data_IF_788087388796
#
_entry.id   IF_788087388796
#
_cell.length_a   1.000
_cell.length_b   1.000
_cell.length_c   1.000
_cell.angle_alpha   90.00
_cell.angle_beta   90.00
_cell.angle_gamma   90.00
#
_symmetry.space_group_name_H-M   'P 1'
#
loop_
_entity.id
_entity.type
_entity.pdbx_description
1 polymer ?
#
# COMPACT_ATOMS: atom_id res chain seq x y z
N UNK A 1 24.35 58.75 -14.76
CA UNK A 1 23.70 57.70 -13.82
C UNK A 1 23.83 57.00 -14.46
N UNK A 2 24.80 56.13 -14.22
CA UNK A 2 24.78 54.70 -14.78
C UNK A 2 25.73 53.28 -13.98
N UNK A 3 24.77 53.22 -13.06
CA UNK A 3 25.31 51.83 -11.91
C UNK A 3 23.94 51.09 -11.05
N UNK A 4 23.32 50.13 -12.08
CA UNK A 4 22.38 49.72 -11.48
C UNK A 4 22.34 47.84 -12.41
N UNK A 5 23.75 47.55 -12.49
CA UNK A 5 23.59 46.63 -13.75
C UNK A 5 23.91 45.17 -13.09
N UNK A 6 24.44 45.14 -11.12
CA UNK A 6 25.51 43.76 -10.36
C UNK A 6 24.67 43.17 -9.70
N UNK A 7 23.64 43.55 -9.37
CA UNK A 7 22.61 42.47 -8.14
C UNK A 7 21.72 41.47 -8.48
N UNK A 8 21.85 41.05 -9.98
CA UNK A 8 20.88 40.05 -10.49
C UNK A 8 21.78 38.50 -10.65
N UNK A 9 22.52 38.69 -10.36
CA UNK A 9 23.38 37.32 -10.66
C UNK A 9 23.83 36.62 -9.26
N UNK A 10 23.25 37.37 -8.15
CA UNK A 10 23.85 36.19 -6.71
C UNK A 10 22.54 35.99 -6.49
N UNK A 11 21.74 35.80 -7.28
CA UNK A 11 20.22 34.66 -6.43
C UNK A 11 20.05 33.59 -7.32
N UNK A 12 20.67 32.90 -8.45
CA UNK A 12 20.25 32.31 -9.41
C UNK A 12 20.91 30.96 -9.16
N UNK A 13 22.20 31.01 -8.23
CA UNK A 13 22.66 29.75 -7.84
C UNK A 13 22.41 28.86 -7.28
N UNK A 14 21.15 29.23 -5.87
CA UNK A 14 20.91 28.83 -4.63
C UNK A 14 19.96 27.58 -4.99
N UNK A 15 19.07 27.75 -6.14
CA UNK A 15 17.75 27.18 -6.15
C UNK A 15 18.54 25.71 -7.16
N UNK A 16 19.78 25.48 -7.12
CA UNK A 16 19.76 24.45 -8.22
C UNK A 16 20.28 22.92 -7.31
N UNK A 17 20.58 23.52 -5.81
CA UNK A 17 21.27 22.10 -4.82
C UNK A 17 19.72 21.03 -4.77
N UNK A 18 18.40 21.79 -4.73
CA UNK A 18 17.27 20.95 -4.26
C UNK A 18 17.02 19.80 -5.54
N UNK A 19 17.97 19.93 -6.76
CA UNK A 19 17.17 18.84 -7.31
C UNK A 19 17.70 17.57 -7.69
N UNK A 20 18.39 16.81 -6.48
CA UNK A 20 18.35 15.66 -5.80
C UNK A 20 17.35 15.09 -4.59
N UNK A 21 16.82 15.75 -4.00
CA UNK A 21 15.61 14.72 -3.74
C UNK A 21 15.32 13.73 -4.39
N UNK A 22 16.09 12.37 -4.14
CA UNK A 22 15.74 11.43 -4.88
C UNK A 22 14.29 10.70 -4.39
N UNK A 23 13.31 11.45 -4.66
CA UNK A 23 12.15 10.53 -4.49
C UNK A 23 11.77 9.35 -4.52
N UNK A 24 12.21 8.54 -3.25
CA UNK A 24 12.01 7.63 -2.72
C UNK A 24 10.60 7.31 -2.58
N UNK A 25 9.59 7.28 -3.60
CA UNK A 25 8.69 7.21 -3.61
C UNK A 25 8.58 6.21 -2.54
N UNK A 26 8.25 6.01 -1.34
CA UNK A 26 7.86 5.04 -0.90
C UNK A 26 6.55 4.66 -1.51
N UNK A 27 6.46 3.38 -2.23
CA UNK A 27 5.44 2.69 -2.51
C UNK A 27 4.40 1.72 -1.55
N UNK A 28 4.10 2.72 -0.79
CA UNK A 28 3.30 2.49 0.31
C UNK A 28 1.60 2.24 -0.15
N UNK A 29 1.86 0.99 0.11
CA UNK A 29 0.12 -0.06 -0.71
C UNK A 29 -0.44 -0.12 0.81
N UNK A 30 -1.88 0.63 0.69
CA UNK A 30 -2.76 0.28 1.68
C UNK A 30 -3.65 -0.80 1.50
N UNK A 31 -4.43 -1.70 2.33
CA UNK A 31 -5.50 -2.70 2.12
C UNK A 31 -5.66 -3.09 3.15
N UNK A 32 -6.98 -2.28 2.83
CA UNK A 32 -8.60 -2.27 3.21
C UNK A 32 -9.43 -3.29 3.50
N UNK A 33 -9.36 -4.37 4.79
CA UNK A 33 -10.83 -5.30 5.01
C UNK A 33 -11.72 -5.33 5.58
N UNK A 34 -13.03 -5.22 4.75
CA UNK A 34 -14.62 -5.32 4.88
C UNK A 34 -14.78 -6.32 4.93
N UNK A 35 -16.49 -6.65 5.73
CA UNK A 35 -17.24 -7.45 5.70
C UNK A 35 -18.51 -6.94 5.54
N UNK A 36 -19.70 -7.79 5.56
CA UNK A 36 -21.29 -6.94 5.26
C UNK A 36 -21.78 -7.16 6.78
N UNK A 37 -21.07 -7.58 7.88
CA UNK A 37 -20.96 -7.48 9.17
C UNK A 37 -19.61 -7.91 9.93
N UNK A 38 -19.18 -7.49 10.87
CA UNK A 38 -18.47 -7.83 12.09
C UNK A 38 -18.08 -8.96 11.43
N UNK A 39 -16.79 -9.25 11.25
CA UNK A 39 -16.14 -10.56 11.10
C UNK A 39 -14.78 -10.28 11.74
N UNK A 40 -14.40 -11.80 12.07
CA UNK A 40 -12.94 -11.74 12.61
C UNK A 40 -11.95 -13.33 12.08
N UNK A 41 -10.77 -12.53 11.38
CA UNK A 41 -10.25 -13.39 10.31
C UNK A 41 -8.63 -13.49 10.79
N UNK A 42 -8.01 -14.49 10.37
CA UNK A 42 -6.54 -14.83 10.35
C UNK A 42 -5.90 -14.26 9.07
N UNK A 43 -4.54 -13.34 9.62
CA UNK A 43 -3.84 -13.02 8.75
C UNK A 43 -1.96 -13.21 8.49
N UNK A 44 -2.17 -14.43 7.54
CA UNK A 44 -0.16 -14.69 7.47
C UNK A 44 0.26 -13.26 6.65
N UNK A 45 1.43 -13.16 7.10
CA UNK A 45 2.25 -11.86 6.27
C UNK A 45 3.73 -12.58 6.03
N UNK A 46 4.31 -13.47 4.94
CA UNK A 46 5.80 -14.05 4.88
C UNK A 46 5.76 -15.27 5.87
N UNK A 47 4.87 -15.56 6.24
CA UNK A 47 4.85 -17.07 7.40
C UNK A 47 4.16 -16.96 8.57
N UNK A 48 4.72 -15.35 9.09
CA UNK A 48 4.12 -14.68 10.47
C UNK A 48 2.42 -14.78 10.44
N UNK A 49 2.11 -15.37 11.68
CA UNK A 49 0.29 -15.45 11.72
C UNK A 49 -0.26 -14.65 12.67
N UNK A 50 -0.88 -14.07 12.24
CA UNK A 50 -1.76 -12.64 13.48
C UNK A 50 -3.20 -13.09 13.37
N UNK A 51 -3.67 -13.47 14.41
CA UNK A 51 -5.09 -14.09 14.51
C UNK A 51 -5.65 -13.19 15.15
N UNK A 52 -7.79 -13.35 15.39
CA UNK A 52 -8.27 -12.75 15.22
C UNK A 52 -8.58 -11.25 14.85
N UNK A 53 -8.09 -10.84 13.53
CA UNK A 53 -8.61 -9.46 13.17
C UNK A 53 -9.77 -8.96 13.17
N UNK A 54 -10.00 -8.03 13.80
CA UNK A 54 -11.67 -7.77 13.30
C UNK A 54 -12.29 -6.54 12.12
N UNK A 55 -12.68 -6.73 11.58
CA UNK A 55 -13.19 -5.80 9.86
C UNK A 55 -14.04 -4.99 10.71
N UNK A 56 -13.80 -3.36 10.74
CA UNK A 56 -13.10 -3.43 9.57
C UNK A 56 -11.02 -3.40 9.91
N UNK A 57 -10.96 -3.58 8.82
CA UNK A 57 -9.53 -3.43 9.31
C UNK A 57 -8.57 -2.81 8.04
N UNK A 58 -7.07 -2.04 8.34
CA UNK A 58 -6.51 -1.52 7.38
C UNK A 58 -5.32 -1.65 8.11
N UNK A 59 -4.70 -1.51 6.62
CA UNK A 59 -3.21 -2.10 6.98
C UNK A 59 -2.40 -1.52 5.86
N UNK A 60 -1.05 -0.89 6.16
CA UNK A 60 -0.02 -0.38 5.33
C UNK A 60 1.34 -1.21 4.97
N UNK A 61 1.54 -1.68 3.89
CA UNK A 61 2.97 -2.18 3.67
C UNK A 61 3.90 -1.50 2.31
N UNK A 62 5.01 -1.72 2.34
CA UNK A 62 6.05 -1.03 1.46
C UNK A 62 6.75 -2.33 1.02
N UNK A 63 6.65 -2.95 0.98
CA UNK A 63 7.83 -4.06 0.95
C UNK A 63 7.51 -4.40 -1.02
N UNK A 64 8.66 -4.73 -1.90
CA UNK A 64 8.93 -4.61 -2.71
C UNK A 64 8.21 -6.24 -3.39
N UNK A 65 8.50 -6.96 -2.47
CA UNK A 65 7.94 -8.67 -2.31
C UNK A 65 7.41 -9.16 -1.27
N UNK A 66 6.77 -9.75 -1.01
CA UNK A 66 6.00 -10.86 0.29
C UNK A 66 3.95 -11.16 -0.02
N UNK A 67 4.02 -12.28 0.48
CA UNK A 67 3.35 -13.14 0.49
C UNK A 67 2.42 -12.50 1.85
N UNK A 68 0.58 -12.64 1.38
CA UNK A 68 -0.24 -12.12 2.18
C UNK A 68 -1.47 -13.46 1.99
N UNK A 69 -2.09 -13.64 3.21
CA UNK A 69 -3.14 -14.63 2.93
C UNK A 69 -3.96 -13.83 4.24
N UNK A 70 -5.56 -13.77 4.01
CA UNK A 70 -6.38 -13.51 4.74
C UNK A 70 -7.64 -14.34 4.59
N UNK A 71 -8.09 -14.77 6.21
CA UNK A 71 -9.02 -16.16 6.19
C UNK A 71 -9.89 -15.84 6.92
N UNK A 72 -11.38 -15.50 6.73
CA UNK A 72 -12.51 -15.78 7.82
C UNK A 72 -12.41 -16.62 8.38
N UNK A 73 -12.74 -16.63 10.08
CA UNK A 73 -13.03 -17.34 11.11
C UNK A 73 -14.29 -18.31 10.47
N UNK A 74 -15.01 -17.37 10.03
CA UNK A 74 -16.73 -17.68 9.86
C UNK A 74 -16.67 -18.40 8.07
N UNK A 75 -16.47 -19.23 7.37
CA UNK A 75 -16.91 -19.59 6.29
C UNK A 75 -17.80 -19.57 5.50
N UNK A 76 -19.03 -18.91 5.94
CA UNK A 76 -20.13 -17.89 5.45
C UNK A 76 -20.35 -16.30 5.01
N UNK A 77 -19.25 -16.51 5.67
CA UNK A 77 -18.55 -15.04 5.60
C UNK A 77 -17.32 -14.48 4.99
N UNK A 78 -17.86 -13.73 3.75
CA UNK A 78 -16.41 -13.32 2.91
C UNK A 78 -15.78 -11.93 3.60
N UNK A 79 -14.90 -11.94 3.01
CA UNK A 79 -13.89 -10.60 3.19
C UNK A 79 -13.77 -9.99 2.12
N UNK A 80 -14.02 -9.02 2.28
CA UNK A 80 -13.67 -7.66 0.96
C UNK A 80 -12.75 -7.15 1.38
N UNK A 81 -11.88 -7.75 0.39
CA UNK A 81 -10.42 -6.87 0.41
C UNK A 81 -9.99 -6.37 -0.88
N UNK A 82 -9.75 -4.32 -0.27
CA UNK A 82 -9.34 -3.71 -1.23
C UNK A 82 -8.30 -3.48 -1.45
N UNK A 83 -6.82 -3.03 -2.36
CA UNK A 83 -5.77 -2.87 -2.35
C UNK A 83 -5.72 -1.74 -3.25
N UNK A 84 -5.17 -0.45 -2.50
CA UNK A 84 -4.72 0.45 -3.33
C UNK A 84 -3.44 0.44 -3.76
N UNK A 85 -3.50 0.59 -5.38
CA UNK A 85 -2.13 0.38 -5.96
C UNK A 85 -1.87 1.36 -7.18
N UNK A 86 -0.54 1.91 -7.32
CA UNK A 86 -0.21 2.49 -8.75
C UNK A 86 -0.77 2.62 -9.84
N UNK A 87 -1.80 1.34 -9.97
CA UNK A 87 -1.66 0.92 -11.18
C UNK A 87 -3.81 0.94 -11.15
N UNK A 88 -4.16 1.21 -9.86
CA UNK A 88 -5.78 1.36 -9.21
C UNK A 88 -5.72 0.22 -7.90
N UNK A 89 -7.15 0.19 -7.95
CA UNK A 89 -7.82 -0.53 -7.10
C UNK A 89 -8.00 -1.72 -7.12
N UNK A 90 -7.53 -2.45 -6.25
CA UNK A 90 -7.78 -3.71 -6.89
C UNK A 90 -8.93 -4.58 -5.62
N UNK A 91 -9.96 -5.38 -6.07
CA UNK A 91 -10.99 -5.43 -5.38
C UNK A 91 -11.48 -7.12 -5.17
N UNK A 92 -11.63 -7.82 -4.29
CA UNK A 92 -11.55 -9.36 -4.19
C UNK A 92 -12.51 -9.21 -3.10
N UNK A 93 -13.70 -10.54 -3.17
CA UNK A 93 -14.42 -10.73 -1.98
C UNK A 93 -14.21 -12.21 -1.94
N UNK A 94 -14.00 -12.96 -0.86
CA UNK A 94 -14.03 -14.20 -1.19
C UNK A 94 -13.64 -14.58 0.96
N UNK A 95 -14.23 -16.14 1.23
CA UNK A 95 -13.53 -16.39 2.55
C UNK A 95 -12.14 -16.53 2.72
N UNK A 96 -11.70 -16.83 2.33
CA UNK A 96 -10.44 -16.85 1.90
C UNK A 96 -9.45 -15.72 0.57
N UNK A 97 -8.49 -15.08 0.86
CA UNK A 97 -8.06 -14.23 -0.39
C UNK A 97 -6.61 -14.30 0.21
N UNK A 98 -5.49 -14.77 -1.23
CA UNK A 98 -3.99 -14.72 -1.34
C UNK A 98 -4.08 -13.30 -2.01
N UNK A 99 -2.34 -12.64 -1.58
CA UNK A 99 -2.10 -11.77 -1.78
C UNK A 99 -0.51 -11.56 -2.36
N UNK A 100 -0.01 -11.89 -3.16
CA UNK A 100 1.44 -11.69 -3.91
C UNK A 100 1.75 -10.44 -4.12
N UNK A 101 2.91 -9.92 -3.38
CA UNK A 101 3.69 -9.12 -4.19
C UNK A 101 4.63 -9.46 -5.39
N UNK A 102 5.01 -8.85 -6.31
CA UNK A 102 6.26 -9.32 -6.83
C UNK A 102 6.53 -8.00 -7.60
N UNK A 103 7.84 -7.50 -7.62
CA UNK A 103 9.08 -6.48 -7.93
C UNK A 103 7.35 -5.25 -7.87
N UNK A 104 7.05 -4.44 -7.18
CA UNK A 104 5.60 -3.88 -7.03
C UNK A 104 4.74 -3.98 -7.64
N UNK A 105 4.23 -5.09 -8.34
CA UNK A 105 2.96 -5.93 -8.41
C UNK A 105 2.51 -6.77 -8.21
N UNK A 106 0.71 -6.25 -7.68
CA UNK A 106 -0.17 -7.12 -6.65
C UNK A 106 -0.47 -8.09 -7.55
N UNK A 107 -0.62 -8.69 -7.16
CA UNK A 107 -1.91 -9.93 -7.34
C UNK A 107 -2.41 -11.18 -6.49
N UNK A 108 -3.91 -10.47 -6.99
CA UNK A 108 -5.01 -10.99 -5.96
C UNK A 108 -5.59 -12.41 -6.19
N UNK A 109 -5.96 -13.08 -5.36
CA UNK A 109 -7.13 -14.43 -5.81
C UNK A 109 -7.47 -14.53 -4.35
N UNK A 110 -8.91 -14.83 -4.66
CA UNK A 110 -10.03 -15.66 -4.39
C UNK A 110 -9.62 -17.40 -4.38
N UNK A 111 -9.85 -17.61 -2.89
CA UNK A 111 -10.18 -19.08 -2.86
C UNK A 111 -11.57 -19.73 -1.74
N UNK A 112 -12.01 -20.47 -2.66
CA UNK A 112 -13.04 -20.88 -0.99
C UNK A 112 -12.95 -21.79 -0.45
#
# INVERSE_FOLDING_TARGET
MKKALLSVIGILTILIVFSFCSSNFSTQRIIKITSESQNEFDMVQNGVITKGIKTPYEFIFSERKGDFIFKSKNNDQELKINVNSKYGNLIVEWNTVVLNVENNDVKIYGMN
#
